data_IF_972452888703
#
_entry.id   IF_972452888703
#
_cell.length_a   1.000
_cell.length_b   1.000
_cell.length_c   1.000
_cell.angle_alpha   90.00
_cell.angle_beta   90.00
_cell.angle_gamma   90.00
#
_symmetry.space_group_name_H-M   'P 1'
#
loop_
_entity.id
_entity.type
_entity.pdbx_description
1 polymer ?
#
# COMPACT_ATOMS: atom_id res chain seq x y z
N UNK A 1 11.99 18.97 1.11
CA UNK A 1 12.19 17.76 2.30
C UNK A 1 10.36 17.08 2.49
N UNK A 2 9.64 17.36 1.63
CA UNK A 2 8.26 16.91 2.26
C UNK A 2 7.86 15.35 1.49
N UNK A 3 8.68 15.37 0.42
CA UNK A 3 7.77 14.21 -0.43
C UNK A 3 8.11 13.01 0.37
N UNK A 4 8.98 12.43 1.14
CA UNK A 4 9.55 11.47 1.70
C UNK A 4 8.65 11.01 2.83
N UNK A 5 8.30 11.95 3.66
CA UNK A 5 7.39 12.13 4.62
C UNK A 5 6.27 11.44 4.62
N UNK A 6 5.40 12.34 3.30
CA UNK A 6 4.16 11.99 2.79
C UNK A 6 3.84 10.32 2.89
N UNK A 7 4.80 9.96 1.52
CA UNK A 7 4.42 8.49 1.53
C UNK A 7 4.75 7.78 2.94
N UNK A 8 5.56 7.78 3.65
CA UNK A 8 5.67 7.19 4.94
C UNK A 8 3.99 7.17 5.68
N UNK A 9 3.29 8.59 5.49
CA UNK A 9 1.91 8.37 6.25
C UNK A 9 1.27 7.59 5.86
N UNK A 10 1.07 7.04 4.15
CA UNK A 10 0.34 6.34 3.56
C UNK A 10 0.75 5.21 3.86
N UNK A 11 1.86 4.87 3.98
CA UNK A 11 2.33 3.33 4.84
C UNK A 11 2.10 2.85 6.16
N UNK A 12 1.43 3.95 6.50
CA UNK A 12 1.60 3.19 8.02
C UNK A 12 0.35 2.13 8.54
N UNK A 13 -1.16 2.20 7.20
CA UNK A 13 -1.51 0.93 7.55
C UNK A 13 -0.71 -0.35 7.39
N UNK A 14 0.46 -0.62 6.62
CA UNK A 14 0.92 -1.53 6.28
C UNK A 14 2.09 -1.91 7.18
N UNK A 15 1.98 -1.42 7.93
CA UNK A 15 3.53 -1.26 8.49
C UNK A 15 3.65 -2.82 9.10
N UNK A 16 2.62 -3.34 9.63
CA UNK A 16 2.67 -4.61 10.18
C UNK A 16 3.39 -5.72 9.48
N UNK A 17 2.83 -5.64 8.23
CA UNK A 17 3.46 -6.47 7.02
C UNK A 17 4.63 -6.45 6.65
N UNK A 18 4.73 -4.95 6.66
CA UNK A 18 6.26 -4.02 5.90
C UNK A 18 7.52 -4.85 6.60
N UNK A 19 7.80 -5.12 8.07
CA UNK A 19 8.46 -5.20 8.76
C UNK A 19 8.61 -6.36 8.88
N UNK A 20 8.00 -7.24 7.90
CA UNK A 20 8.25 -9.20 7.86
C UNK A 20 9.15 -9.80 7.01
N UNK A 21 10.23 -10.49 7.95
CA UNK A 21 10.93 -11.05 6.92
C UNK A 21 10.41 -11.98 6.07
N UNK A 22 9.06 -12.78 6.46
CA UNK A 22 9.12 -13.36 5.38
C UNK A 22 7.89 -13.30 4.03
N UNK A 23 7.68 -11.88 4.58
CA UNK A 23 6.47 -11.33 3.32
C UNK A 23 6.85 -11.00 2.35
N UNK A 24 6.74 -11.44 0.84
CA UNK A 24 7.61 -10.99 -0.42
C UNK A 24 6.01 -9.73 -0.84
N UNK A 25 5.25 -9.88 -0.65
CA UNK A 25 4.06 -9.16 -1.29
C UNK A 25 2.63 -8.72 0.02
N UNK A 26 2.50 -7.23 -0.27
CA UNK A 26 1.29 -7.10 0.23
C UNK A 26 0.00 -7.00 -0.84
N UNK A 27 -0.93 -7.24 -0.87
CA UNK A 27 -1.58 -7.12 -2.16
C UNK A 27 -3.34 -6.47 -1.33
N UNK A 28 -4.18 -6.16 -1.47
CA UNK A 28 -5.23 -5.01 -1.42
C UNK A 28 -6.05 -5.14 -2.86
N UNK A 29 -7.09 -6.21 -2.67
CA UNK A 29 -8.12 -6.51 -3.74
C UNK A 29 -9.40 -5.81 -3.88
N UNK A 30 -9.62 -5.07 -2.38
CA UNK A 30 -10.77 -4.33 -1.75
C UNK A 30 -10.70 -3.47 -0.82
N UNK A 31 -11.21 -2.22 -0.41
CA UNK A 31 -10.72 -1.24 0.56
C UNK A 31 -11.61 -2.16 2.11
N UNK A 32 -10.51 -1.73 3.05
CA UNK A 32 -10.92 -2.88 3.98
C UNK A 32 -10.21 -4.36 4.52
N UNK A 33 -9.50 -4.49 3.53
CA UNK A 33 -8.43 -5.59 3.03
C UNK A 33 -7.30 -5.77 3.05
N UNK A 34 -6.41 -6.26 3.37
CA UNK A 34 -4.67 -7.37 3.23
C UNK A 34 -4.62 -8.47 2.61
N UNK A 35 -4.40 -9.21 1.79
CA UNK A 35 -3.83 -10.15 1.47
C UNK A 35 -2.43 -10.36 1.54
N UNK A 36 -1.35 -11.05 2.03
CA UNK A 36 -0.02 -11.07 2.18
C UNK A 36 -0.05 -12.28 1.60
N UNK A 37 1.26 -12.54 0.43
CA UNK A 37 1.79 -13.85 0.29
C UNK A 37 3.23 -13.60 0.89
N UNK A 38 4.04 -14.54 1.65
CA UNK A 38 5.03 -15.01 2.06
C UNK A 38 5.38 -16.84 2.01
N UNK A 39 6.14 -16.95 2.92
CA UNK A 39 7.12 -17.95 2.57
C UNK A 39 6.49 -19.45 2.90
N UNK A 40 5.05 -18.89 3.65
CA UNK A 40 4.20 -20.38 3.54
C UNK A 40 2.38 -19.98 3.35
N UNK A 41 2.51 -19.54 2.18
CA UNK A 41 1.44 -19.10 1.57
C UNK A 41 0.68 -17.90 1.95
N UNK A 42 -0.46 -17.63 1.47
CA UNK A 42 -1.40 -16.87 1.40
C UNK A 42 -1.96 -16.20 2.83
N UNK A 43 -2.56 -15.12 3.78
CA UNK A 43 -2.65 -14.72 4.43
C UNK A 43 -3.74 -13.77 4.28
N UNK A 44 -5.17 -13.46 5.13
CA UNK A 44 -6.12 -12.69 4.22
C UNK A 44 -6.10 -11.98 5.97
N UNK A 45 -6.31 -10.50 6.40
CA UNK A 45 -6.09 -9.31 7.08
C UNK A 45 -7.62 -8.73 6.90
N UNK A 46 -8.19 -8.38 8.28
CA UNK A 46 -9.19 -7.38 8.24
C UNK A 46 -8.40 -5.86 7.96
N UNK A 47 -8.42 -5.11 7.47
CA UNK A 47 -7.46 -4.05 7.38
C UNK A 47 -8.27 -2.69 7.33
N UNK A 48 -9.31 -2.55 8.60
CA UNK A 48 -10.15 -1.47 8.27
C UNK A 48 -9.82 0.09 7.64
N UNK A 49 -8.33 0.64 8.15
CA UNK A 49 -7.34 1.56 8.02
C UNK A 49 -7.40 1.46 6.38
N UNK A 50 -7.05 0.52 5.51
CA UNK A 50 -6.96 0.79 4.26
C UNK A 50 -8.11 0.89 3.71
N UNK A 51 -8.47 2.53 3.64
CA UNK A 51 -9.49 3.04 2.64
C UNK A 51 -9.27 3.04 1.37
N UNK A 52 -10.45 3.27 0.77
CA UNK A 52 -9.80 3.77 -1.17
C UNK A 52 -9.39 4.84 -1.09
N UNK A 53 -9.72 5.96 -0.41
CA UNK A 53 -9.30 7.28 -0.54
C UNK A 53 -7.56 7.34 -0.53
N UNK A 54 -7.02 6.32 1.25
CA UNK A 54 -5.97 6.38 1.52
C UNK A 54 -5.19 5.65 0.25
N UNK A 55 -5.11 4.61 -0.77
CA UNK A 55 -4.90 3.80 -1.31
C UNK A 55 -4.79 4.94 -2.65
N UNK A 56 -5.91 5.68 -3.49
CA UNK A 56 -5.67 6.48 -4.09
C UNK A 56 -4.52 7.68 -3.74
N UNK A 57 -4.60 8.11 -2.86
CA UNK A 57 -3.46 9.24 -2.16
C UNK A 57 -1.95 8.52 -2.44
N UNK A 58 -1.95 7.19 -2.09
CA UNK A 58 -0.60 6.47 -1.74
C UNK A 58 -0.07 6.33 -3.40
N UNK A 59 -1.13 5.77 -4.38
CA UNK A 59 -0.76 5.50 -5.45
C UNK A 59 -0.08 6.79 -6.50
N UNK A 60 -0.88 7.93 -5.88
CA UNK A 60 -0.45 9.68 -6.57
C UNK A 60 0.78 9.76 -5.81
N UNK A 61 1.22 9.58 -4.71
CA UNK A 61 2.32 9.71 -4.01
C UNK A 61 3.68 8.72 -4.69
N UNK A 62 3.66 7.25 -5.08
CA UNK A 62 4.43 6.69 -5.62
C UNK A 62 4.50 7.43 -6.76
N UNK A 63 3.63 7.33 -7.85
CA UNK A 63 3.45 7.99 -8.96
C UNK A 63 4.53 9.33 -8.58
N UNK A 64 4.50 10.19 -8.28
CA UNK A 64 4.75 11.30 -8.40
C UNK A 64 6.48 10.86 -7.71
N UNK A 65 6.26 10.61 -6.83
CA UNK A 65 7.91 10.31 -6.72
C UNK A 65 8.83 9.28 -7.78
N UNK A 66 7.97 8.12 -8.45
CA UNK A 66 8.93 7.58 -9.85
C UNK A 66 9.03 8.63 -10.72
N UNK A 67 8.36 9.85 -10.71
CA UNK A 67 8.23 10.71 -12.43
C UNK A 67 7.43 9.60 -13.14
N UNK A 68 6.35 8.66 -12.85
CA UNK A 68 5.24 8.09 -13.53
C UNK A 68 3.99 8.85 -13.08
N UNK A 69 3.30 9.20 -13.92
CA UNK A 69 1.77 9.86 -13.93
C UNK A 69 1.00 8.57 -13.49
N UNK A 70 0.23 8.86 -12.55
CA UNK A 70 -1.39 8.15 -12.28
C UNK A 70 -2.31 8.77 -12.62
N UNK A 71 -2.91 8.48 -13.22
CA UNK A 71 -4.43 9.63 -13.41
C UNK A 71 -5.86 8.35 -13.91
N UNK A 72 -6.80 8.87 -14.18
CA UNK A 72 -7.71 7.81 -14.69
C UNK A 72 -7.92 7.03 -16.23
N UNK A 73 -7.42 8.07 -16.95
CA UNK A 73 -6.57 7.71 -18.12
C UNK A 73 -5.64 6.88 -18.30
N UNK A 74 -4.43 6.64 -17.16
CA UNK A 74 -3.43 5.74 -17.14
C UNK A 74 -3.51 5.21 -15.65
N UNK A 75 -4.74 4.46 -15.50
CA UNK A 75 -4.68 3.64 -14.18
C UNK A 75 -3.12 3.01 -13.11
#
# INVERSE_FOLDING_TARGET
MGEGVYLRTYLAPFAPWLDRADVTDILVNRPGEVWIDGARGFEHHAAPDVTETMMLRLAQQIAAHTSQGVSREYP
#
